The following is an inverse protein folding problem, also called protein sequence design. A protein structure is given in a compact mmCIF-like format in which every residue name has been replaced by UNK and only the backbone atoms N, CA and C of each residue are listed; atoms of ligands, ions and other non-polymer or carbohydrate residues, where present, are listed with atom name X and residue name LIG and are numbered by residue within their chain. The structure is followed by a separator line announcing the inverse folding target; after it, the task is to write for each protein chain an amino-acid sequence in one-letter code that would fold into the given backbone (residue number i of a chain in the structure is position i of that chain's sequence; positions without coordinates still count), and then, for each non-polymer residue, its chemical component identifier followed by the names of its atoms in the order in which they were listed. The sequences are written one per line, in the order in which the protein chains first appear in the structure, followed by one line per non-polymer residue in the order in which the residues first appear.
data_IF_975136478257
#
_entry.id   IF_975136478257
#
_cell.length_a   1.000
_cell.length_b   1.000
_cell.length_c   1.000
_cell.angle_alpha   90.00
_cell.angle_beta   90.00
_cell.angle_gamma   90.00
#
_symmetry.space_group_name_H-M   'P 1'
#
loop_
_entity.id
_entity.type
_entity.pdbx_description
1 polymer ?
#
# COMPACT_ATOMS: atom_id res chain seq x y z
N UNK A 1 -25.88 18.22 3.42
CA UNK A 1 -24.11 18.63 2.93
C UNK A 1 -24.31 17.23 1.78
N UNK A 2 -23.67 17.26 0.53
CA UNK A 2 -23.47 16.23 -0.51
C UNK A 2 -21.75 16.02 -0.22
N UNK A 3 -21.92 14.98 -0.52
CA UNK A 3 -20.27 14.46 -0.72
C UNK A 3 -19.03 15.28 -1.60
N UNK A 4 -20.00 16.31 -2.32
CA UNK A 4 -19.64 17.33 -3.64
C UNK A 4 -19.46 18.91 -2.51
N UNK A 5 -19.73 18.83 -1.43
CA UNK A 5 -19.60 19.62 -0.43
C UNK A 5 -17.67 19.53 -0.03
N UNK A 6 -17.27 18.44 -0.15
CA UNK A 6 -15.74 18.41 1.12
C UNK A 6 -14.43 18.56 -0.16
N UNK A 7 -13.94 19.42 -0.34
CA UNK A 7 -12.59 19.87 -0.97
C UNK A 7 -11.77 18.21 -1.07
N UNK A 8 -11.48 17.88 -2.26
CA UNK A 8 -10.66 17.04 -2.10
C UNK A 8 -9.41 17.53 -1.51
N UNK A 9 -9.21 16.96 -0.35
CA UNK A 9 -7.61 17.33 -0.06
C UNK A 9 -6.49 16.42 -1.05
N UNK A 10 -6.15 16.96 -2.22
CA UNK A 10 -4.84 16.72 -2.47
C UNK A 10 -4.01 16.83 -1.99
N UNK A 11 -3.44 15.50 -0.77
CA UNK A 11 -2.50 14.85 -0.75
C UNK A 11 -0.99 15.53 -1.40
N UNK A 12 -0.53 16.65 -1.20
CA UNK A 12 0.74 17.03 -2.05
C UNK A 12 1.51 15.56 -1.93
N UNK A 13 2.36 15.04 -2.50
CA UNK A 13 3.12 13.37 -2.50
C UNK A 13 4.18 14.07 -3.45
N UNK A 14 5.14 14.44 -2.23
CA UNK A 14 6.83 14.99 -3.40
C UNK A 14 7.46 14.36 -3.24
N UNK A 15 7.42 12.92 -2.80
CA UNK A 15 8.22 11.83 -2.77
C UNK A 15 8.45 11.03 -4.15
N UNK A 16 9.74 11.83 -4.93
CA UNK A 16 9.53 11.27 -5.93
C UNK A 16 11.48 10.77 -6.06
N UNK A 17 11.66 9.53 -5.84
CA UNK A 17 13.02 8.79 -5.95
C UNK A 17 13.38 8.11 -7.57
N UNK A 18 12.32 8.99 -8.65
CA UNK A 18 12.89 8.64 -9.65
C UNK A 18 12.19 7.31 -9.92
N UNK A 19 11.93 6.12 -9.63
CA UNK A 19 11.63 4.89 -9.69
C UNK A 19 9.86 5.27 -9.88
N UNK A 20 9.54 3.92 -10.58
CA UNK A 20 8.08 4.19 -11.29
C UNK A 20 7.34 3.00 -10.14
N UNK A 21 6.01 4.00 -10.11
CA UNK A 21 4.96 3.86 -8.76
C UNK A 21 4.00 3.05 -9.29
N UNK A 22 3.61 1.98 -8.96
CA UNK A 22 2.84 1.16 -9.38
C UNK A 22 1.57 1.49 -8.69
N UNK A 23 0.13 1.53 -9.24
CA UNK A 23 -1.36 1.09 -8.44
C UNK A 23 -1.18 0.21 -8.99
N UNK A 24 -2.17 -0.82 -7.45
CA UNK A 24 -2.29 -2.45 -8.00
C UNK A 24 -3.93 -2.11 -8.71
N UNK A 25 -3.54 -2.93 -9.74
CA UNK A 25 -5.44 -3.27 -10.63
C UNK A 25 -5.62 -4.84 -9.80
N UNK A 26 -7.18 -4.72 -10.00
CA UNK A 26 -7.39 -5.82 -9.21
C UNK A 26 -7.45 -7.14 -10.34
N UNK A 27 -7.13 -8.32 -9.40
CA UNK A 27 -6.70 -9.25 -9.73
C UNK A 27 -5.42 -9.60 -10.12
N UNK A 28 -4.40 -8.03 -10.51
CA UNK A 28 -2.91 -8.34 -11.45
C UNK A 28 -2.08 -8.04 -10.14
N UNK A 29 -1.14 -9.96 -10.02
CA UNK A 29 -0.11 -9.68 -8.75
C UNK A 29 1.53 -8.92 -8.97
N UNK A 30 1.38 -8.41 -8.31
CA UNK A 30 2.98 -7.89 -8.25
C UNK A 30 3.88 -8.64 -7.72
N UNK A 31 4.63 -9.16 -7.89
CA UNK A 31 5.74 -9.95 -7.25
C UNK A 31 6.85 -9.60 -7.56
N UNK A 32 7.87 -9.58 -6.57
CA UNK A 32 9.45 -9.26 -6.24
C UNK A 32 9.81 -9.16 -5.56
N UNK A 33 11.37 -9.01 -5.24
CA UNK A 33 12.07 -9.11 -4.10
C UNK A 33 12.43 -7.49 -3.64
N UNK A 34 12.36 -7.52 -2.74
CA UNK A 34 12.72 -6.55 -1.79
C UNK A 34 14.26 -5.54 -1.65
N UNK A 35 13.97 -4.67 -2.36
CA UNK A 35 15.16 -4.10 -2.89
C UNK A 35 15.16 -2.74 -1.45
N UNK A 36 14.31 -2.05 -1.32
CA UNK A 36 14.50 -1.02 -0.01
C UNK A 36 13.18 -1.19 0.30
N UNK A 37 12.75 -0.46 1.54
CA UNK A 37 11.94 -0.11 2.46
C UNK A 37 12.09 1.22 3.19
N UNK A 38 11.56 2.41 2.51
CA UNK A 38 11.36 3.68 3.23
C UNK A 38 10.48 3.91 4.05
N UNK A 39 10.65 3.87 5.19
CA UNK A 39 9.53 3.89 6.65
C UNK A 39 9.21 5.79 7.02
N UNK A 40 7.88 5.02 6.72
CA UNK A 40 7.42 6.60 7.74
C UNK A 40 7.85 8.08 6.69
N UNK A 41 7.93 7.50 5.24
CA UNK A 41 8.07 8.90 4.71
C UNK A 41 7.45 9.61 3.69
N UNK A 42 5.26 8.87 3.44
CA UNK A 42 4.60 9.10 3.20
C UNK A 42 3.67 10.17 3.99
N UNK A 43 2.69 10.75 3.75
CA UNK A 43 1.52 11.33 3.91
C UNK A 43 0.95 10.04 4.63
N UNK A 44 0.43 10.65 5.92
CA UNK A 44 0.04 9.77 7.13
C UNK A 44 1.34 8.22 7.49
N UNK A 45 2.44 8.50 7.44
CA UNK A 45 3.41 8.11 8.16
C UNK A 45 3.44 6.78 7.64
N UNK A 46 3.51 6.45 5.91
CA UNK A 46 3.23 5.24 5.45
C UNK A 46 4.71 5.08 4.72
N UNK A 47 4.96 3.56 4.66
CA UNK A 47 5.73 2.86 4.11
C UNK A 47 5.74 2.79 2.67
N UNK A 48 7.18 3.19 1.97
CA UNK A 48 7.27 2.91 0.66
C UNK A 48 8.40 1.14 0.37
N UNK A 49 7.36 0.72 -0.48
CA UNK A 49 8.34 -0.49 -0.46
C UNK A 49 8.45 -0.83 -2.02
N UNK A 50 9.90 -0.72 -2.15
CA UNK A 50 10.77 -0.90 -3.32
C UNK A 50 10.63 -2.42 -3.43
N UNK A 51 10.36 -2.80 -5.21
CA UNK A 51 10.49 -4.39 -5.44
C UNK A 51 11.49 -4.13 -6.80
N UNK A 52 12.12 -5.26 -7.36
CA UNK A 52 12.67 -5.66 -8.17
C UNK A 52 11.96 -6.63 -8.83
N UNK A 53 11.81 -6.77 -9.95
CA UNK A 53 10.63 -7.78 -10.80
C UNK A 53 11.73 -8.04 -11.53
N UNK A 54 10.94 -9.28 -12.22
CA UNK A 54 11.17 -9.92 -13.61
C UNK A 54 12.68 -10.87 -13.78
N UNK A 55 12.97 -11.83 -14.59
CA UNK A 55 13.66 -13.06 -14.45
C UNK A 55 15.85 -12.69 -13.37
N UNK A 56 16.09 -11.77 -14.45
CA UNK A 56 17.25 -10.77 -13.86
C UNK A 56 16.65 -9.09 -13.41
N UNK A 57 16.13 -9.41 -12.54
CA UNK A 57 15.70 -7.96 -11.64
C UNK A 57 15.67 -6.55 -11.67
N UNK A 58 15.70 -6.35 -12.82
CA UNK A 58 15.71 -5.20 -13.70
C UNK A 58 15.12 -3.75 -13.45
N UNK A 59 13.92 -4.62 -13.25
CA UNK A 59 13.32 -3.83 -13.18
C UNK A 59 12.47 -3.35 -11.55
N UNK A 60 12.74 -2.28 -11.53
CA UNK A 60 12.49 -1.51 -10.03
C UNK A 60 11.13 -0.52 -10.26
N UNK A 61 10.52 -1.22 -9.16
CA UNK A 61 9.20 -0.32 -8.68
C UNK A 61 8.91 -0.22 -7.33
N UNK A 62 8.22 0.90 -7.00
CA UNK A 62 7.54 1.58 -5.72
C UNK A 62 5.67 1.56 -5.71
N UNK A 63 5.97 0.94 -4.65
CA UNK A 63 4.36 1.60 -4.22
C UNK A 63 3.91 1.37 -2.93
N UNK A 64 2.91 1.94 -2.36
CA UNK A 64 2.97 2.31 -0.60
C UNK A 64 2.44 1.18 -0.13
N UNK A 65 2.78 0.90 0.96
CA UNK A 65 2.04 0.25 2.03
C UNK A 65 0.87 0.24 2.10
N UNK A 66 0.22 -0.34 2.54
CA UNK A 66 -0.75 0.00 3.58
C UNK A 66 -0.91 -1.38 4.70
N UNK A 67 -1.93 -0.58 5.67
CA UNK A 67 -1.98 -1.74 6.95
C UNK A 67 -2.12 -3.19 6.90
N UNK A 68 -2.51 -3.36 5.92
CA UNK A 68 -1.96 -5.32 4.99
C UNK A 68 -1.10 -5.70 4.92
N UNK A 69 -0.35 -4.84 4.29
CA UNK A 69 1.14 -4.75 3.78
C UNK A 69 2.24 -4.83 4.81
N UNK A 70 2.60 -4.02 5.71
CA UNK A 70 2.85 -3.72 6.56
C UNK A 70 3.02 -4.87 7.70
N UNK A 71 1.99 -5.12 7.91
CA UNK A 71 1.25 -6.39 9.29
C UNK A 71 2.37 -7.66 8.66
N UNK A 72 2.28 -8.04 7.58
CA UNK A 72 2.83 -8.93 6.88
C UNK A 72 4.78 -8.67 6.82
N UNK A 73 4.86 -7.86 6.74
CA UNK A 73 6.17 -7.43 6.59
C UNK A 73 6.83 -7.72 7.67
N UNK A 74 6.28 -6.99 8.73
CA UNK A 74 6.39 -7.11 9.86
C UNK A 74 6.40 -8.40 11.06
N UNK A 75 5.53 -9.16 10.42
CA UNK A 75 5.02 -10.65 10.64
C UNK A 75 5.92 -11.35 10.21
N UNK A 76 6.39 -11.52 9.49
CA UNK A 76 7.25 -13.05 8.69
C UNK A 76 8.98 -11.83 8.98
N UNK A 77 9.18 -10.88 9.18
CA UNK A 77 10.51 -10.23 9.00
C UNK A 77 10.93 -9.91 8.09
N UNK A 78 10.15 -9.34 6.66
CA UNK A 78 10.64 -9.38 5.37
C UNK A 78 11.61 -8.09 5.36
N UNK A 79 12.55 -8.37 5.00
CA UNK A 79 13.12 -6.77 4.49
C UNK A 79 13.81 -7.08 3.40
N UNK A 80 14.99 -6.00 3.26
CA UNK A 80 16.33 -6.16 1.39
C UNK A 80 16.53 -7.53 1.42
N UNK A 81 16.32 -8.16 0.11
CA UNK A 81 16.26 -9.65 0.14
C UNK A 81 15.30 -10.74 -0.34
N UNK A 82 13.77 -10.16 0.83
CA UNK A 82 12.95 -10.84 0.46
C UNK A 82 11.81 -11.19 -0.33
N UNK A 83 11.51 -11.96 -0.69
CA UNK A 83 10.55 -12.24 -1.85
C UNK A 83 9.13 -11.75 -1.19
N UNK A 84 8.09 -10.92 -2.15
CA UNK A 84 6.92 -10.44 -1.81
C UNK A 84 5.99 -10.17 -3.22
N UNK A 85 4.74 -10.58 -2.72
CA UNK A 85 3.52 -10.66 -3.92
C UNK A 85 2.15 -10.17 -3.01
N UNK A 86 2.15 -9.09 -4.02
CA UNK A 86 0.74 -8.60 -3.31
C UNK A 86 0.20 -8.25 -4.26
N UNK A 87 -1.49 -9.38 -4.64
CA UNK A 87 -2.09 -8.89 -4.89
C UNK A 87 -3.82 -8.38 -4.32
N UNK A 88 -4.34 -6.89 -5.09
CA UNK A 88 -5.78 -6.02 -5.09
C UNK A 88 -6.46 -6.93 -5.67
N UNK A 89 -7.34 -7.58 -4.25
CA UNK A 89 -8.72 -8.38 -4.91
C UNK A 89 -9.79 -7.52 -4.97
N UNK A 90 -10.76 -8.26 -5.91
CA UNK A 90 -12.27 -7.78 -5.80
C UNK A 90 -13.15 -7.18 -4.48
N UNK A 91 -12.39 -8.39 -3.61
CA UNK A 91 -13.30 -7.97 -2.37
C UNK A 91 -13.17 -6.82 -1.72
N UNK A 92 -14.00 -6.23 -1.16
CA UNK A 92 -14.72 -5.10 -0.37
C UNK A 92 -14.71 -5.78 0.89
N UNK A 93 -14.42 -4.58 2.17
CA UNK A 93 -14.54 -4.56 3.65
C UNK A 93 -15.23 -3.31 3.71
N UNK A 94 -16.13 -3.60 4.69
CA UNK A 94 -16.32 -2.51 5.45
C UNK A 94 -15.57 -2.52 7.28
N UNK A 95 -15.91 -1.27 7.60
CA UNK A 95 -15.19 -1.06 9.00
C UNK A 95 -15.99 -0.03 9.39
N UNK A 96 -16.31 0.30 11.07
CA UNK A 96 -17.01 1.24 11.42
C UNK A 96 -15.89 1.97 12.27
N UNK A 97 -15.94 3.39 12.08
CA UNK A 97 -14.76 4.13 13.17
C UNK A 97 -15.94 4.87 13.92
N UNK A 98 -15.73 5.21 15.27
CA UNK A 98 -16.50 6.03 15.92
C UNK A 98 -15.75 7.00 15.62
N UNK A 99 -15.92 8.33 15.56
CA UNK A 99 -15.39 10.08 15.55
C UNK A 99 -15.70 10.49 16.77
N UNK A 100 -14.57 11.32 17.11
CA UNK A 100 -14.63 12.17 18.26
C UNK A 100 -15.87 12.49 18.91
N UNK A 101 -16.98 13.28 17.83
CA UNK A 101 -18.14 13.99 18.18
C UNK A 101 -19.29 12.35 18.69
N UNK A 102 -19.00 11.22 18.45
CA UNK A 102 -19.66 10.35 18.73
C UNK A 102 -20.35 9.43 17.67
N UNK A 103 -20.38 10.16 16.48
CA UNK A 103 -21.00 9.55 15.16
C UNK A 103 -20.45 8.27 14.77
N UNK A 104 -20.34 7.06 14.17
CA UNK A 104 -20.08 5.76 13.44
C UNK A 104 -20.19 6.27 11.94
N UNK A 105 -18.87 6.15 11.56
CA UNK A 105 -18.67 5.94 10.37
C UNK A 105 -18.29 4.93 9.52
N UNK A 106 -19.19 3.92 8.12
CA UNK A 106 -18.48 2.83 7.56
C UNK A 106 -17.87 3.61 6.86
N UNK A 107 -16.47 3.03 6.92
CA UNK A 107 -15.80 3.22 6.11
C UNK A 107 -15.10 1.65 5.00
N UNK A 108 -15.13 1.58 3.62
CA UNK A 108 -15.07 0.30 2.70
C UNK A 108 -13.21 0.49 2.38
N UNK A 109 -13.08 -0.21 2.68
CA UNK A 109 -11.77 -0.64 1.92
C UNK A 109 -11.12 -1.96 1.17
N UNK A 110 -10.39 -1.75 0.08
CA UNK A 110 -10.21 -3.11 -0.66
C UNK A 110 -9.16 -4.05 0.20
N UNK A 111 -9.76 -5.58 0.16
CA UNK A 111 -8.41 -6.76 0.65
C UNK A 111 -7.49 -6.76 -0.45
N UNK A 112 -6.33 -6.76 0.25
CA UNK A 112 -5.07 -7.27 -0.33
C UNK A 112 -4.61 -8.95 -0.07
N UNK A 113 -4.34 -9.62 -0.81
CA UNK A 113 -3.33 -10.80 -0.70
C UNK A 113 -2.22 -10.65 -0.79
N UNK A 114 -1.46 -10.68 0.68
CA UNK A 114 0.33 -10.61 0.57
C UNK A 114 0.63 -11.77 1.26
N UNK A 115 1.58 -11.89 0.35
CA UNK A 115 2.65 -13.19 0.61
C UNK A 115 4.16 -12.65 0.57
N UNK A 116 5.01 -13.64 1.48
CA UNK A 116 6.10 -13.14 1.29
C UNK A 116 7.12 -14.31 1.73
N UNK A 117 8.56 -14.32 1.78
CA UNK A 117 9.25 -15.45 1.82
C UNK A 117 10.88 -14.81 1.94
#
# INVERSE_FOLDING_TARGET
MSFDDFEETKVENDYDDGVEEIKFEVDEPVVGVIVDIDRDVGPNENDVIHLARGGDLGDRVKFWSNGQIRRVIEKKGLSNGSWLAVKKTDEMRSYEVENDDGTTEEREYHVFDVRGE
#
